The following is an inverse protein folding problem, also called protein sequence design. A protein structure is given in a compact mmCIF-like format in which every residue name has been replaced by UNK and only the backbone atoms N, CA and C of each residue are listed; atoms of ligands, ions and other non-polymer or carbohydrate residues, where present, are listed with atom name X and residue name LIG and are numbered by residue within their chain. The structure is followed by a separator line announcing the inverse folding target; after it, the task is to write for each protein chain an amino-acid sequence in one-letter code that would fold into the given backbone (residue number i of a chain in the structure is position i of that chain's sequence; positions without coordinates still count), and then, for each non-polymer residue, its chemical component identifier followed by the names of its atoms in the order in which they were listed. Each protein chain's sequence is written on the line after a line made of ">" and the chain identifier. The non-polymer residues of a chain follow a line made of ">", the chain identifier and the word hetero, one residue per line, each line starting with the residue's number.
data_IF_602476964688
#
_entry.id   IF_602476964688
#
_cell.length_a   1.000
_cell.length_b   1.000
_cell.length_c   1.000
_cell.angle_alpha   90.00
_cell.angle_beta   90.00
_cell.angle_gamma   90.00
#
_symmetry.space_group_name_H-M   'P 1'
#
loop_
_entity.id
_entity.type
_entity.pdbx_description
1 polymer ?
#
# COMPACT_ATOMS: atom_id res chain seq x y z
N UNK A 1 24.08 9.02 -4.08
CA UNK A 1 23.05 8.50 -4.71
C UNK A 1 22.33 7.04 -4.03
N UNK A 2 21.35 7.03 -3.40
CA UNK A 2 20.41 5.90 -3.36
C UNK A 2 20.49 4.87 -4.37
N UNK A 3 20.88 3.73 -4.14
CA UNK A 3 20.57 2.53 -5.28
C UNK A 3 19.37 2.49 -5.47
N UNK A 4 18.12 2.53 -4.27
CA UNK A 4 16.80 2.04 -4.71
C UNK A 4 16.25 3.44 -5.29
N UNK A 5 14.81 3.40 -5.85
CA UNK A 5 14.29 4.17 -6.80
C UNK A 5 12.81 4.44 -6.11
N UNK A 6 12.58 3.24 -5.09
CA UNK A 6 11.62 3.13 -4.23
C UNK A 6 11.81 2.54 -3.51
N UNK A 7 11.08 3.54 -2.14
CA UNK A 7 11.39 2.87 -0.30
C UNK A 7 9.91 3.10 -0.23
N UNK A 8 9.16 1.94 0.85
CA UNK A 8 7.74 2.12 1.46
C UNK A 8 8.07 1.86 2.80
N UNK A 9 7.24 2.51 3.28
CA UNK A 9 7.07 2.62 4.75
C UNK A 9 5.63 1.97 5.58
N UNK A 10 5.43 0.73 5.92
CA UNK A 10 4.44 0.24 6.37
C UNK A 10 4.57 -0.80 6.99
N UNK A 11 3.14 -1.91 6.65
CA UNK A 11 3.12 -2.96 7.39
C UNK A 11 3.61 -4.27 6.89
N UNK A 12 4.29 -5.25 7.55
CA UNK A 12 3.99 -6.66 6.89
C UNK A 12 3.45 -8.02 7.86
N UNK A 13 3.01 -8.77 7.24
CA UNK A 13 2.73 -9.75 7.49
C UNK A 13 2.84 -11.28 7.10
N UNK A 14 2.17 -12.73 7.63
CA UNK A 14 2.51 -13.66 6.95
C UNK A 14 0.91 -13.75 6.61
N UNK A 15 1.04 -13.71 5.25
CA UNK A 15 -0.92 -13.73 5.19
C UNK A 15 -1.20 -15.37 4.64
N UNK A 16 -2.02 -15.68 5.22
CA UNK A 16 -2.37 -17.47 4.97
C UNK A 16 -3.77 -17.08 4.50
N UNK A 17 -3.90 -17.55 3.27
CA UNK A 17 -4.92 -17.94 2.40
C UNK A 17 -5.65 -19.15 2.51
N UNK A 18 -7.18 -19.26 3.14
CA UNK A 18 -7.43 -20.93 3.07
C UNK A 18 -7.93 -21.00 1.01
N UNK A 19 -7.21 -22.38 1.38
CA UNK A 19 -7.56 -23.38 0.40
C UNK A 19 -9.08 -23.49 -0.22
N UNK A 20 -9.83 -24.19 0.86
CA UNK A 20 -11.38 -23.83 0.42
C UNK A 20 -11.64 -23.01 0.41
N UNK A 21 -13.24 -22.53 0.25
CA UNK A 21 -13.96 -21.79 -0.07
C UNK A 21 -15.14 -21.90 1.17
N UNK A 22 -15.66 -20.62 1.86
CA UNK A 22 -16.11 -21.01 2.99
C UNK A 22 -15.99 -20.76 4.46
N UNK A 23 -16.41 -20.77 5.27
CA UNK A 23 -16.79 -20.27 6.61
C UNK A 23 -14.80 -21.03 6.96
N UNK A 24 -14.39 -20.51 7.82
CA UNK A 24 -13.17 -20.70 8.70
C UNK A 24 -12.91 -22.20 8.86
N UNK A 25 -14.32 -22.57 9.53
CA UNK A 25 -14.58 -23.88 10.13
C UNK A 25 -14.68 -25.26 9.49
N UNK A 26 -14.62 -24.66 8.16
CA UNK A 26 -14.36 -26.24 6.99
C UNK A 26 -13.22 -25.98 6.51
N UNK A 27 -11.99 -25.07 6.83
CA UNK A 27 -10.27 -24.87 6.34
C UNK A 27 -9.52 -25.81 6.60
N UNK A 28 -9.50 -26.96 5.77
CA UNK A 28 -8.45 -27.52 6.56
C UNK A 28 -6.81 -27.27 5.82
N UNK A 29 -6.78 -26.41 4.55
CA UNK A 29 -5.49 -25.73 4.62
C UNK A 29 -5.11 -24.73 4.54
N UNK A 30 -3.92 -24.20 4.49
CA UNK A 30 -3.88 -22.77 3.71
C UNK A 30 -2.77 -22.65 2.62
N UNK A 31 -2.54 -21.43 1.64
CA UNK A 31 -1.74 -21.26 1.12
C UNK A 31 -0.77 -19.50 1.69
N UNK A 32 0.36 -20.26 2.09
CA UNK A 32 1.25 -19.17 2.31
C UNK A 32 1.64 -17.49 1.53
N UNK A 33 1.76 -16.65 1.73
CA UNK A 33 2.11 -15.51 1.32
C UNK A 33 2.99 -14.52 2.35
N UNK A 34 3.67 -13.37 1.94
CA UNK A 34 3.99 -12.25 3.08
C UNK A 34 2.83 -11.26 2.05
N UNK A 35 2.33 -10.11 3.22
CA UNK A 35 1.23 -9.53 3.06
C UNK A 35 1.47 -8.33 3.81
N UNK A 36 0.38 -6.90 3.55
CA UNK A 36 0.91 -5.84 4.24
C UNK A 36 0.74 -4.54 3.18
N UNK A 37 0.00 -3.64 3.16
CA UNK A 37 -0.35 -2.67 2.14
C UNK A 37 1.18 -2.15 1.66
N UNK A 38 2.03 -1.76 2.45
CA UNK A 38 3.57 -1.15 2.08
C UNK A 38 4.42 -2.34 1.44
N UNK A 39 4.36 -3.77 2.12
CA UNK A 39 4.96 -4.75 1.47
C UNK A 39 4.61 -4.92 0.63
N UNK A 40 3.19 -5.30 0.00
CA UNK A 40 2.59 -5.58 -1.42
C UNK A 40 3.24 -4.54 -2.44
N UNK A 41 2.76 -3.03 -2.34
CA UNK A 41 3.79 -2.07 -2.83
C UNK A 41 5.18 -2.02 -3.38
N UNK A 42 5.79 -2.78 -2.41
CA UNK A 42 7.26 -2.85 -2.56
C UNK A 42 7.44 -3.88 -3.67
N UNK A 43 6.90 -5.15 -3.07
CA UNK A 43 6.69 -6.42 -4.07
C UNK A 43 6.16 -6.24 -5.60
N UNK A 44 4.77 -5.14 -5.51
CA UNK A 44 4.37 -5.17 -6.65
C UNK A 44 5.64 -3.83 -8.13
N UNK A 45 5.85 -2.88 -7.24
CA UNK A 45 6.98 -2.20 -8.30
C UNK A 45 8.35 -3.02 -8.03
N UNK A 46 8.63 -4.01 -7.55
CA UNK A 46 10.01 -4.83 -7.83
C UNK A 46 9.50 -5.75 -9.37
N UNK A 47 8.13 -6.35 -9.03
CA UNK A 47 7.79 -7.22 -10.22
C UNK A 47 7.71 -6.48 -11.64
N UNK A 48 7.83 -4.87 -11.84
CA UNK A 48 7.90 -4.39 -12.71
C UNK A 48 8.91 -3.86 -13.13
N UNK A 49 10.12 -3.91 -12.35
CA UNK A 49 11.71 -4.12 -12.96
C UNK A 49 12.43 -2.98 -11.70
N UNK A 50 11.22 -2.35 -11.01
CA UNK A 50 11.78 -1.22 -10.18
C UNK A 50 12.39 -1.67 -9.02
N UNK A 51 13.76 -0.93 -8.03
CA UNK A 51 14.86 -1.75 -7.33
C UNK A 51 13.76 -0.82 -6.03
N UNK A 52 13.14 -1.91 -5.28
CA UNK A 52 12.10 -0.89 -4.04
C UNK A 52 12.50 -1.74 -2.70
N UNK A 53 12.74 -0.63 -1.89
CA UNK A 53 12.83 -1.41 -0.45
C UNK A 53 11.92 -1.04 -0.09
N UNK A 54 12.01 -2.04 1.56
CA UNK A 54 10.52 -1.50 2.55
C UNK A 54 11.72 -1.21 3.74
N UNK A 55 10.69 -0.28 4.56
CA UNK A 55 10.99 -0.08 6.04
C UNK A 55 10.02 -0.62 7.04
N UNK A 56 10.26 -1.19 7.73
CA UNK A 56 9.44 -2.08 8.37
C UNK A 56 10.01 -3.14 9.96
N UNK A 57 9.29 -3.87 10.61
CA UNK A 57 10.17 -4.87 11.39
C UNK A 57 9.18 -6.19 11.48
N UNK A 58 10.35 -7.29 11.68
CA UNK A 58 9.46 -8.95 11.91
C UNK A 58 9.96 -9.03 13.28
N UNK A 59 9.63 -10.21 13.63
CA UNK A 59 9.82 -11.12 14.70
C UNK A 59 11.42 -11.60 14.74
N UNK A 60 12.14 -11.64 15.50
CA UNK A 60 12.92 -13.17 15.57
C UNK A 60 12.60 -14.28 15.57
N UNK A 61 11.69 -14.75 14.36
CA UNK A 61 11.23 -16.11 14.64
C UNK A 61 11.00 -16.75 13.29
N UNK A 62 10.22 -17.77 12.95
CA UNK A 62 10.35 -18.57 11.53
C UNK A 62 9.80 -17.71 10.78
N UNK A 63 8.60 -17.08 11.06
CA UNK A 63 7.66 -16.37 10.27
C UNK A 63 8.39 -15.30 9.71
N UNK A 64 8.95 -14.58 10.55
CA UNK A 64 10.46 -13.24 10.50
C UNK A 64 11.66 -13.46 8.95
N UNK A 65 12.32 -14.78 9.55
CA UNK A 65 12.98 -15.37 8.72
C UNK A 65 12.20 -15.65 7.33
N UNK A 66 11.26 -16.31 7.31
CA UNK A 66 10.50 -16.46 6.15
C UNK A 66 10.13 -14.92 5.48
N UNK A 67 9.70 -13.99 6.07
CA UNK A 67 9.52 -12.90 4.87
C UNK A 67 10.70 -12.38 4.80
N UNK A 68 11.63 -12.40 5.44
CA UNK A 68 12.67 -11.35 4.66
C UNK A 68 13.61 -12.22 3.48
N UNK A 69 13.21 -13.60 3.62
CA UNK A 69 13.85 -14.29 2.35
C UNK A 69 12.93 -14.81 1.37
N UNK A 70 11.37 -14.02 1.51
CA UNK A 70 10.34 -14.01 0.24
C UNK A 70 10.93 -12.66 -0.56
N UNK A 71 11.14 -11.66 0.65
CA UNK A 71 11.55 -10.08 -0.06
C UNK A 71 12.91 -10.75 -0.79
N UNK A 72 13.80 -10.78 -0.65
CA UNK A 72 14.85 -10.76 -0.94
C UNK A 72 15.29 -11.98 -2.13
N UNK A 73 14.47 -13.17 -1.99
CA UNK A 73 14.99 -14.14 -3.12
C UNK A 73 13.57 -14.53 -3.62
N UNK A 74 12.41 -14.31 -3.56
CA UNK A 74 10.86 -14.64 -4.21
C UNK A 74 10.91 -13.46 -4.97
N UNK A 75 10.50 -12.09 -4.19
CA UNK A 75 10.28 -10.86 -4.96
C UNK A 75 11.38 -9.58 -5.38
N UNK A 76 12.25 -9.58 -4.90
CA UNK A 76 13.79 -9.13 -5.37
C UNK A 76 13.77 -7.53 -4.85
N UNK A 77 13.21 -7.10 -3.46
CA UNK A 77 12.93 -6.21 -2.61
C UNK A 77 14.44 -6.10 -1.64
N UNK A 78 14.73 -5.23 -1.30
CA UNK A 78 15.67 -4.89 -0.68
C UNK A 78 14.90 -4.93 0.68
N UNK A 79 15.70 -5.71 1.78
CA UNK A 79 15.72 -5.79 2.95
C UNK A 79 16.18 -5.46 3.93
N UNK A 80 17.31 -4.50 3.81
CA UNK A 80 18.16 -3.82 4.36
C UNK A 80 17.62 -2.75 5.72
N UNK A 81 16.48 -2.36 5.64
CA UNK A 81 15.64 -1.92 6.43
C UNK A 81 14.41 -2.34 6.62
N UNK A 82 14.82 -3.75 6.89
CA UNK A 82 13.60 -4.55 7.71
C UNK A 82 14.18 -4.90 9.22
N UNK A 83 13.79 -4.20 9.99
CA UNK A 83 14.45 -4.40 11.67
C UNK A 83 14.03 -5.85 12.33
N UNK A 84 14.25 -6.34 12.82
CA UNK A 84 14.11 -7.76 13.99
C UNK A 84 13.56 -7.01 15.37
N UNK A 85 12.58 -7.72 15.87
CA UNK A 85 12.28 -7.01 17.22
C UNK A 85 12.17 -8.73 17.86
N UNK A 86 13.19 -8.78 19.12
CA UNK A 86 13.32 -9.76 19.90
C UNK A 86 12.08 -10.50 20.53
N UNK A 87 11.65 -9.11 20.86
CA UNK A 87 10.36 -9.78 21.75
C UNK A 87 8.74 -9.78 21.56
N UNK A 88 8.61 -9.26 19.77
CA UNK A 88 7.44 -9.44 19.65
C UNK A 88 7.54 -10.19 17.99
N UNK A 89 6.36 -11.49 18.64
CA UNK A 89 6.40 -12.42 17.72
C UNK A 89 5.98 -11.68 15.93
N UNK A 90 6.19 -12.09 14.49
CA UNK A 90 5.55 -12.05 13.11
C UNK A 90 4.17 -11.60 13.04
N UNK A 91 3.78 -11.29 12.75
CA UNK A 91 2.34 -10.45 12.86
C UNK A 91 1.68 -12.00 11.49
N UNK A 92 0.03 -12.52 11.85
CA UNK A 92 -0.54 -13.51 11.11
C UNK A 92 -1.43 -12.80 10.42
N UNK A 93 -1.96 -13.11 9.10
CA UNK A 93 -3.17 -12.62 8.63
C UNK A 93 -3.60 -13.86 8.11
N UNK A 94 -4.97 -14.21 8.51
CA UNK A 94 -6.13 -15.00 7.69
C UNK A 94 -6.44 -14.60 6.63
N UNK A 95 -6.59 -15.24 5.58
CA UNK A 95 -8.13 -14.82 4.35
C UNK A 95 -9.10 -15.69 4.41
N UNK A 96 -10.63 -15.86 4.56
CA UNK A 96 -11.60 -16.14 5.23
C UNK A 96 -12.50 -15.94 3.80
N UNK A 97 -12.08 -16.79 2.85
CA UNK A 97 -13.01 -16.68 1.40
C UNK A 97 -14.20 -16.71 1.78
N UNK A 98 -15.42 -15.90 2.84
CA UNK A 98 -16.70 -15.85 3.14
C UNK A 98 -17.35 -14.61 3.24
N UNK A 99 -17.53 -13.93 2.11
CA UNK A 99 -17.56 -13.99 0.41
C UNK A 99 -16.37 -13.70 0.35
N UNK A 100 -15.75 -14.74 -1.25
CA UNK A 100 -14.45 -14.92 -2.15
C UNK A 100 -13.99 -13.65 -2.38
N UNK A 101 -15.09 -12.64 -2.74
CA UNK A 101 -15.09 -11.48 -3.53
C UNK A 101 -14.63 -10.68 -2.50
N UNK A 102 -15.15 -10.78 -1.03
CA UNK A 102 -14.64 -9.70 -0.49
C UNK A 102 -14.45 -10.52 1.14
N UNK A 103 -13.12 -11.08 1.14
CA UNK A 103 -12.78 -12.07 2.20
C UNK A 103 -12.52 -10.84 3.75
N UNK A 104 -13.16 -11.88 4.64
CA UNK A 104 -12.52 -11.26 5.79
C UNK A 104 -11.46 -11.61 6.50
N UNK A 105 -10.34 -10.73 6.60
CA UNK A 105 -9.68 -10.88 7.35
C UNK A 105 -9.26 -10.85 8.82
N UNK A 106 -8.48 -12.03 9.38
CA UNK A 106 -8.30 -11.98 10.70
C UNK A 106 -7.17 -11.79 10.78
N UNK A 107 -6.90 -10.92 11.41
CA UNK A 107 -5.23 -9.99 11.67
C UNK A 107 -4.52 -11.19 13.52
N UNK A 108 -3.80 -11.65 13.50
CA UNK A 108 -2.78 -12.14 14.73
C UNK A 108 -1.86 -10.52 14.90
N UNK A 109 -2.12 -9.89 15.68
CA UNK A 109 -1.12 -8.79 15.74
C UNK A 109 -1.04 -8.54 17.63
N UNK A 110 -2.00 -8.57 18.08
CA UNK A 110 -2.31 -8.61 19.36
C UNK A 110 -1.13 -9.28 20.15
N UNK A 111 -0.83 -9.02 21.82
CA UNK A 111 -0.82 -7.40 21.99
C UNK A 111 -0.59 -6.18 21.09
N UNK A 112 0.64 -6.49 20.30
CA UNK A 112 1.34 -5.37 19.69
C UNK A 112 2.36 -6.43 18.29
N UNK A 113 2.17 -5.60 17.17
CA UNK A 113 3.11 -6.28 16.16
C UNK A 113 4.42 -5.59 16.30
N UNK A 114 5.87 -6.10 15.49
CA UNK A 114 6.93 -5.63 15.37
C UNK A 114 7.00 -4.28 14.51
N UNK A 115 6.30 -4.32 13.40
CA UNK A 115 5.99 -3.01 13.13
C UNK A 115 5.64 -1.66 13.79
N UNK A 116 4.87 -2.00 14.71
CA UNK A 116 4.84 -0.61 15.69
C UNK A 116 5.64 -0.12 16.47
N UNK A 117 6.67 -0.90 16.47
CA UNK A 117 7.69 -0.43 17.14
C UNK A 117 9.01 -0.24 16.15
N UNK A 118 8.30 1.04 15.07
CA UNK A 118 9.50 1.48 14.23
C UNK A 118 10.13 2.69 14.82
N UNK A 119 11.52 2.42 14.66
CA UNK A 119 11.99 3.91 14.66
C UNK A 119 12.73 4.65 14.17
N UNK A 120 13.22 6.01 13.91
CA UNK A 120 14.14 6.37 13.19
C UNK A 120 15.33 6.04 12.72
N UNK A 121 15.63 5.49 13.26
CA UNK A 121 17.10 4.79 13.36
C UNK A 121 17.19 3.42 12.35
N UNK A 122 15.85 3.00 12.10
CA UNK A 122 15.68 1.54 11.49
C UNK A 122 16.02 1.93 10.02
N UNK A 123 16.48 3.18 9.18
CA UNK A 123 16.08 3.97 8.36
C UNK A 123 17.50 4.65 7.72
N UNK A 124 18.14 4.57 7.10
CA UNK A 124 19.00 5.58 6.39
C UNK A 124 18.36 6.50 6.15
N UNK A 125 18.65 8.42 6.71
CA UNK A 125 18.06 9.27 6.37
C UNK A 125 18.07 9.74 5.33
N UNK A 126 19.52 9.84 4.63
CA UNK A 126 19.95 9.91 3.52
C UNK A 126 19.47 9.12 1.73
N UNK A 127 19.07 7.83 2.33
CA UNK A 127 17.82 6.94 1.33
C UNK A 127 17.12 7.74 1.16
N UNK A 128 16.10 8.15 2.51
CA UNK A 128 14.98 8.61 2.38
C UNK A 128 14.83 9.90 1.67
N UNK A 129 15.64 10.72 1.85
CA UNK A 129 16.12 12.32 0.76
C UNK A 129 15.81 12.13 -0.14
N UNK A 130 16.83 10.94 -0.99
CA UNK A 130 17.63 10.65 -2.45
C UNK A 130 16.68 9.94 -3.08
N UNK A 131 15.67 8.92 -2.45
CA UNK A 131 15.27 7.87 -3.18
C UNK A 131 13.92 8.76 -3.70
N UNK A 132 13.87 8.39 -5.00
CA UNK A 132 12.98 9.07 -5.94
C UNK A 132 11.00 8.63 -5.64
N UNK A 133 11.00 7.84 -5.22
CA UNK A 133 10.04 7.54 -4.66
C UNK A 133 9.37 7.09 -3.08
N UNK A 134 8.90 7.97 -2.23
CA UNK A 134 8.92 7.76 -0.77
C UNK A 134 7.27 7.63 -0.90
N UNK A 135 6.90 6.19 -0.57
CA UNK A 135 5.62 5.72 -0.62
C UNK A 135 5.33 5.31 1.46
N UNK A 136 4.47 6.26 2.21
CA UNK A 136 3.90 5.71 3.32
C UNK A 136 2.49 5.29 3.61
N UNK A 137 2.38 4.36 4.38
CA UNK A 137 0.85 3.73 4.49
C UNK A 137 0.69 4.54 5.78
N UNK A 138 -0.60 5.49 6.25
CA UNK A 138 -1.32 5.81 6.78
C UNK A 138 -1.70 5.36 8.30
N UNK A 139 -1.55 3.87 8.08
CA UNK A 139 -1.80 2.79 9.05
C UNK A 139 -0.86 3.39 10.14
N UNK A 140 0.48 3.28 9.72
CA UNK A 140 1.28 3.90 10.59
C UNK A 140 1.56 4.92 11.69
N UNK A 141 0.58 5.59 11.48
CA UNK A 141 0.31 6.81 12.34
C UNK A 141 -0.15 6.23 13.40
N UNK A 142 -1.38 4.44 13.97
CA UNK A 142 -1.88 5.10 14.57
C UNK A 142 -1.18 4.61 16.01
N UNK A 143 -0.02 4.36 16.20
CA UNK A 143 0.55 3.70 17.06
C UNK A 143 2.03 4.47 17.63
N UNK A 144 2.42 4.76 18.64
CA UNK A 144 3.89 5.40 18.84
C UNK A 144 4.45 3.46 19.00
N UNK A 145 6.01 3.89 19.03
CA UNK A 145 6.61 4.37 18.54
C UNK A 145 6.43 5.05 17.54
N UNK A 146 6.36 4.82 15.93
CA UNK A 146 6.03 4.50 14.67
C UNK A 146 5.35 5.57 14.12
N UNK A 147 4.87 5.71 14.67
CA UNK A 147 3.65 7.28 14.63
C UNK A 147 5.02 8.65 14.54
N UNK A 148 5.86 8.87 15.26
CA UNK A 148 6.71 9.47 15.65
C UNK A 148 7.96 9.20 14.51
N UNK A 149 8.55 8.05 14.54
CA UNK A 149 9.35 7.60 13.66
C UNK A 149 8.73 7.96 12.11
N UNK A 150 7.85 7.49 11.92
CA UNK A 150 7.51 7.93 10.64
C UNK A 150 6.87 9.19 10.35
N UNK A 151 6.52 10.22 10.94
CA UNK A 151 6.49 11.14 10.94
C UNK A 151 7.56 12.20 11.02
N UNK A 152 8.80 11.85 11.50
CA UNK A 152 9.64 12.69 11.30
C UNK A 152 10.73 12.12 10.06
N UNK A 153 9.82 10.80 9.31
CA UNK A 153 10.93 10.24 8.00
C UNK A 153 9.97 11.08 6.61
N UNK A 154 9.00 11.63 7.19
CA UNK A 154 8.06 12.96 6.10
C UNK A 154 8.83 14.06 6.07
N UNK A 155 8.77 14.72 7.47
CA UNK A 155 9.86 15.73 7.47
C UNK A 155 11.16 16.12 6.97
N UNK A 156 12.19 14.82 7.32
CA UNK A 156 13.21 14.35 6.71
C UNK A 156 13.45 14.46 4.70
N UNK A 157 11.81 14.08 4.90
CA UNK A 157 11.89 14.23 3.10
C UNK A 157 11.39 15.39 2.51
N UNK A 158 10.89 16.18 3.54
CA UNK A 158 10.39 17.35 3.40
C UNK A 158 9.78 18.01 1.74
N UNK A 159 8.84 16.89 1.81
CA UNK A 159 7.65 17.57 0.56
C UNK A 159 8.82 17.15 -1.01
N UNK A 160 9.70 16.32 -0.81
CA UNK A 160 10.64 16.33 -2.42
C UNK A 160 9.37 15.44 -2.88
N UNK A 161 9.70 15.71 -4.41
CA UNK A 161 8.66 15.12 -5.24
C UNK A 161 8.88 13.48 -5.33
N UNK A 162 7.18 12.75 -5.34
CA UNK A 162 6.64 11.52 -5.69
C UNK A 162 7.01 11.41 -4.29
N UNK A 163 6.63 11.91 -2.83
CA UNK A 163 6.33 11.45 -1.60
C UNK A 163 4.95 11.38 -1.75
N UNK A 164 4.32 10.29 -1.47
CA UNK A 164 2.83 9.42 -1.57
C UNK A 164 2.69 9.34 -0.11
N UNK A 165 1.48 9.27 0.35
CA UNK A 165 1.04 9.10 1.65
C UNK A 165 -0.34 8.05 0.93
N UNK A 166 -0.37 6.93 0.84
CA UNK A 166 -1.37 5.90 1.33
C UNK A 166 -2.68 6.02 2.45
N UNK A 167 -3.78 7.11 2.33
CA UNK A 167 -4.39 7.01 3.27
C UNK A 167 -4.97 5.71 3.98
N UNK A 168 -4.88 4.60 3.56
CA UNK A 168 -4.28 3.18 4.13
C UNK A 168 -5.29 2.90 5.66
N UNK A 169 -6.92 3.46 5.67
CA UNK A 169 -7.75 3.31 6.82
C UNK A 169 -7.59 2.04 6.94
N UNK A 170 -7.59 1.68 8.79
CA UNK A 170 -7.70 0.37 9.17
C UNK A 170 -8.34 1.27 10.38
N UNK A 171 -10.01 0.93 10.95
CA UNK A 171 -10.95 0.71 11.78
C UNK A 171 -10.39 0.61 12.84
N UNK A 172 -10.02 -1.32 13.09
CA UNK A 172 -9.61 -1.65 14.05
C UNK A 172 -8.13 -1.42 14.40
N UNK A 173 -7.57 -0.44 13.92
CA UNK A 173 -6.08 -0.44 14.68
C UNK A 173 -6.36 1.43 15.13
N UNK A 174 -7.63 1.79 15.38
CA UNK A 174 -8.24 3.45 15.74
C UNK A 174 -9.13 3.28 16.84
N UNK A 175 -9.05 3.71 17.87
CA UNK A 175 -10.23 3.89 18.79
C UNK A 175 -11.79 4.31 18.27
N UNK A 176 -11.04 5.95 17.55
CA UNK A 176 -11.86 6.53 16.73
C UNK A 176 -12.03 6.90 15.30
N UNK A 177 -12.94 7.10 14.48
CA UNK A 177 -12.34 8.20 13.22
C UNK A 177 -11.51 9.41 13.80
N UNK A 178 -11.90 9.87 14.79
CA UNK A 178 -11.59 11.42 15.29
C UNK A 178 -10.38 11.23 15.41
N UNK A 179 -9.68 10.01 16.51
CA UNK A 179 -8.48 9.93 16.52
C UNK A 179 -7.27 9.67 15.12
N UNK A 180 -8.06 8.62 14.27
CA UNK A 180 -7.62 8.67 12.69
C UNK A 180 -7.78 9.93 12.40
N UNK A 181 -8.34 10.89 12.41
CA UNK A 181 -8.12 11.55 11.55
C UNK A 181 -7.24 13.18 12.03
N UNK A 182 -7.46 13.04 13.44
CA UNK A 182 -5.79 14.06 14.03
C UNK A 182 -4.67 13.71 13.93
N UNK A 183 -4.85 11.88 13.36
CA UNK A 183 -3.25 11.90 13.32
C UNK A 183 -2.69 12.05 11.65
N UNK A 184 -3.51 11.65 10.72
CA UNK A 184 -3.58 11.52 9.73
C UNK A 184 -3.56 12.55 9.28
N UNK A 185 -4.64 13.46 8.90
CA UNK A 185 -4.59 14.77 8.33
C UNK A 185 -3.83 16.10 8.51
N UNK A 186 -2.78 15.96 9.83
CA UNK A 186 -1.45 16.78 9.50
C UNK A 186 -0.88 16.25 8.63
N UNK A 187 -0.21 15.06 8.39
CA UNK A 187 0.49 14.39 7.34
C UNK A 187 0.57 14.55 6.09
N UNK A 188 -0.91 15.10 5.32
CA UNK A 188 -0.85 16.29 4.02
C UNK A 188 0.09 17.03 4.38
N UNK A 189 0.40 17.79 5.08
CA UNK A 189 1.05 18.83 5.12
C UNK A 189 2.90 18.44 4.70
N UNK A 190 3.34 17.38 4.57
CA UNK A 190 4.77 16.53 4.48
C UNK A 190 4.95 15.86 2.87
N UNK A 191 3.61 15.42 2.39
CA UNK A 191 3.63 14.82 0.87
C UNK A 191 3.37 15.79 0.02
N UNK A 192 3.61 15.28 -1.31
CA UNK A 192 2.99 15.70 -2.47
C UNK A 192 1.90 14.81 -3.08
N UNK A 193 1.59 13.86 -3.11
CA UNK A 193 0.89 12.84 -3.40
C UNK A 193 -0.32 12.09 -2.80
N UNK A 194 -1.47 11.91 -2.35
CA UNK A 194 -2.37 11.06 -1.71
C UNK A 194 -3.14 10.48 -2.44
N UNK A 195 -3.24 8.86 -2.04
CA UNK A 195 -4.17 8.19 -2.55
C UNK A 195 -5.03 7.26 -1.37
N UNK A 196 -6.32 7.51 -2.00
CA UNK A 196 -7.61 7.03 -1.46
C UNK A 196 -8.47 6.45 -1.36
N UNK A 197 -9.42 5.75 -0.85
CA UNK A 197 -10.87 5.65 -0.65
C UNK A 197 -11.85 7.04 -0.79
N UNK A 198 -13.40 6.57 -0.98
CA UNK A 198 -14.29 7.90 -0.19
C UNK A 198 -14.23 7.63 1.70
N UNK A 199 -13.79 6.31 2.36
CA UNK A 199 -14.05 6.29 3.61
C UNK A 199 -12.30 7.26 4.30
N UNK A 200 -11.46 6.46 3.17
CA UNK A 200 -10.12 6.66 3.79
C UNK A 200 -9.87 8.47 3.46
N UNK A 201 -10.64 9.35 2.21
CA UNK A 201 -11.08 10.80 2.42
C UNK A 201 -11.77 11.18 3.30
N UNK A 202 -12.70 10.58 4.23
CA UNK A 202 -13.45 11.32 5.12
C UNK A 202 -12.62 11.01 6.39
N UNK A 203 -11.74 10.23 6.52
CA UNK A 203 -10.75 10.64 7.54
C UNK A 203 -9.42 11.35 7.04
N UNK A 204 -9.31 11.69 6.30
CA UNK A 204 -7.75 12.68 5.70
C UNK A 204 -8.74 14.18 6.30
N UNK A 205 -9.86 14.43 5.04
CA UNK A 205 -9.93 15.90 5.19
C UNK A 205 -11.62 16.08 5.42
N UNK A 206 -12.59 14.97 6.14
CA UNK A 206 -13.66 15.33 6.23
C UNK A 206 -14.94 14.96 5.42
N UNK A 207 -14.37 14.35 4.23
CA UNK A 207 -16.07 14.35 3.62
C UNK A 207 -15.60 12.92 2.37
N UNK A 208 -16.52 12.41 2.14
CA UNK A 208 -16.47 11.10 1.12
C UNK A 208 -17.01 11.64 -0.24
N UNK A 209 -17.72 12.98 -0.48
CA UNK A 209 -17.60 13.05 -1.76
C UNK A 209 -16.23 13.12 -2.56
N UNK A 210 -16.33 12.31 -3.46
CA UNK A 210 -15.10 12.72 -4.31
C UNK A 210 -14.34 14.22 -4.90
N UNK A 211 -15.40 14.93 -5.19
CA UNK A 211 -15.16 16.12 -5.78
C UNK A 211 -14.64 16.98 -4.45
N UNK A 212 -15.26 17.08 -3.79
CA UNK A 212 -15.04 17.91 -1.95
C UNK A 212 -13.56 17.42 -1.94
N UNK A 213 -13.41 16.06 -1.07
CA UNK A 213 -12.54 14.90 -1.44
C UNK A 213 -10.88 15.82 -1.67
N UNK A 214 -11.00 15.54 -2.92
CA UNK A 214 -10.09 16.04 -4.16
C UNK A 214 -9.57 17.12 -3.81
N UNK A 215 -10.55 18.28 -3.76
CA UNK A 215 -10.37 19.78 -3.43
C UNK A 215 -10.11 20.25 -2.41
N UNK A 216 -10.13 19.45 -1.33
CA UNK A 216 -9.65 19.78 0.01
C UNK A 216 -8.25 19.27 0.15
N UNK A 217 -7.95 18.45 -0.66
CA UNK A 217 -6.88 17.45 -0.78
C UNK A 217 -5.70 18.52 -1.06
N UNK A 218 -6.34 19.07 -2.70
CA UNK A 218 -5.14 20.24 -2.90
C UNK A 218 -4.91 21.63 -2.42
N UNK A 219 -6.07 21.88 -1.36
CA UNK A 219 -6.19 22.84 -0.86
C UNK A 219 -4.71 23.07 0.19
N UNK A 220 -4.54 21.87 0.68
CA UNK A 220 -3.25 21.22 1.45
C UNK A 220 -1.75 21.55 0.65
N UNK A 221 -2.02 21.67 -0.17
CA UNK A 221 -0.91 22.11 -1.06
C UNK A 221 -0.49 20.59 -1.94
N UNK A 222 -0.94 19.49 -1.90
CA UNK A 222 -0.70 18.32 -2.69
C UNK A 222 -0.83 18.89 -4.16
N UNK A 223 0.15 17.96 -4.91
CA UNK A 223 0.08 18.05 -6.16
C UNK A 223 -0.63 17.33 -7.32
N UNK A 224 -1.03 16.55 -6.59
CA UNK A 224 -2.16 15.10 -7.51
C UNK A 224 -3.07 14.74 -6.10
N UNK A 225 -4.53 15.04 -6.53
CA UNK A 225 -5.25 13.74 -5.38
C UNK A 225 -5.79 12.70 -6.07
N UNK A 226 -5.48 11.68 -5.79
CA UNK A 226 -5.89 10.05 -6.20
C UNK A 226 -7.13 9.67 -5.79
N UNK A 227 -8.12 9.79 -6.59
CA UNK A 227 -9.65 9.13 -5.09
C UNK A 227 -10.13 7.76 -5.45
N UNK A 228 -10.09 7.17 -5.11
CA UNK A 228 -10.73 5.11 -5.06
C UNK A 228 -11.79 5.32 -5.28
N UNK A 229 -12.76 5.16 -6.28
CA UNK A 229 -14.38 5.12 -6.58
C UNK A 229 -14.92 3.78 -6.19
N UNK A 230 -14.10 2.71 -6.49
CA UNK A 230 -14.63 1.24 -6.16
C UNK A 230 -15.01 1.08 -7.83
N UNK A 231 -16.08 0.29 -8.10
CA UNK A 231 -16.55 -0.14 -9.13
C UNK A 231 -16.80 1.00 -10.19
N UNK A 232 -16.71 2.80 -9.59
CA UNK A 232 -16.64 3.61 -10.44
C UNK A 232 -15.32 3.88 -10.62
N UNK A 233 -14.47 3.65 -10.43
CA UNK A 233 -12.90 3.38 -11.17
C UNK A 233 -12.48 4.65 -10.15
N UNK A 234 -11.51 5.70 -10.61
CA UNK A 234 -10.21 6.22 -10.00
C UNK A 234 -10.50 7.74 -10.85
N UNK A 235 -10.60 8.81 -9.84
CA UNK A 235 -10.42 9.94 -10.00
C UNK A 235 -8.73 10.96 -9.94
N UNK A 236 -8.38 11.30 -10.78
CA UNK A 236 -6.82 11.96 -10.64
C UNK A 236 -7.64 13.45 -10.67
N UNK A 237 -6.65 14.48 -9.50
CA UNK A 237 -7.27 15.59 -9.56
C UNK A 237 -6.15 16.29 -9.65
N UNK A 238 -5.48 17.62 -10.23
CA UNK A 238 -4.76 18.38 -10.22
C UNK A 238 -5.07 20.07 -9.69
N UNK A 239 -3.73 20.59 -9.48
CA UNK A 239 -4.06 21.92 -8.79
C UNK A 239 -4.36 22.90 -9.93
N UNK A 240 -3.95 22.66 -11.28
CA UNK A 240 -4.85 23.71 -12.36
C UNK A 240 -6.03 23.33 -13.24
N UNK A 241 -6.75 22.57 -12.08
CA UNK A 241 -8.38 22.42 -12.28
C UNK A 241 -8.63 20.88 -12.95
N UNK A 242 -7.67 20.28 -13.48
CA UNK A 242 -7.76 18.75 -14.46
C UNK A 242 -8.44 17.95 -13.56
N UNK A 243 -9.56 17.24 -13.61
CA UNK A 243 -10.31 16.32 -13.31
C UNK A 243 -10.99 15.17 -14.41
N UNK A 244 -9.94 14.38 -13.57
CA UNK A 244 -10.08 13.16 -14.51
C UNK A 244 -10.72 11.90 -14.34
N UNK A 245 -11.77 11.20 -14.64
CA UNK A 245 -12.50 9.88 -13.71
C UNK A 245 -12.27 8.51 -15.06
N UNK A 246 -10.87 7.99 -14.34
CA UNK A 246 -10.68 6.94 -14.81
C UNK A 246 -11.16 5.71 -14.68
N UNK A 247 -11.76 4.94 -16.39
CA UNK A 247 -13.01 3.88 -15.39
C UNK A 247 -11.92 2.76 -15.15
N UNK A 248 -12.71 2.05 -14.30
CA UNK A 248 -12.27 0.76 -13.98
C UNK A 248 -12.34 -0.39 -15.18
N UNK A 249 -11.62 -1.66 -14.88
CA UNK A 249 -11.30 -2.80 -16.18
C UNK A 249 -12.51 -3.66 -15.41
N UNK A 250 -13.58 -4.31 -16.05
CA UNK A 250 -14.22 -5.34 -15.67
C UNK A 250 -13.74 -6.64 -15.71
N UNK A 251 -13.79 -7.04 -14.59
CA UNK A 251 -13.01 -8.56 -14.26
C UNK A 251 -14.11 -9.11 -13.13
N UNK A 252 -13.97 -10.61 -13.90
CA UNK A 252 -14.31 -11.61 -12.82
C UNK A 252 -13.54 -11.62 -11.47
N UNK A 253 -14.38 -11.08 -9.95
CA UNK A 253 -13.37 -11.23 -9.30
C UNK A 253 -13.15 -12.52 -8.08
N UNK A 254 -12.05 -12.66 -8.28
CA UNK A 254 -11.86 -13.98 -7.77
C UNK A 254 -11.44 -13.67 -6.04
N UNK A 255 -10.75 -12.64 -5.76
CA UNK A 255 -10.36 -12.03 -4.45
C UNK A 255 -9.99 -10.64 -4.84
N UNK A 256 -10.68 -9.70 -3.77
CA UNK A 256 -10.14 -8.25 -3.96
C UNK A 256 -9.31 -7.50 -2.82
N UNK A 257 -8.41 -9.12 -2.65
CA UNK A 257 -7.67 -8.27 -1.63
C UNK A 257 -6.02 -8.26 -2.80
N UNK A 258 -5.58 -6.96 -2.13
CA UNK A 258 -4.18 -6.67 -2.47
C UNK A 258 -4.68 -5.77 -3.90
N UNK A 259 -5.81 -5.53 -4.93
CA UNK A 259 -6.12 -4.82 -5.35
C UNK A 259 -5.48 -3.60 -5.28
N UNK A 260 -5.74 -2.87 -4.38
CA UNK A 260 -5.61 -1.52 -4.13
C UNK A 260 -3.23 -1.32 -3.73
N UNK A 261 -2.96 -2.53 -3.48
CA UNK A 261 -1.88 -2.31 -3.53
C UNK A 261 -1.01 -2.78 -4.98
N UNK A 262 -1.47 -3.76 -5.64
CA UNK A 262 -0.91 -3.45 -6.76
C UNK A 262 -0.98 -2.33 -7.85
N UNK A 263 -2.29 -1.70 -7.66
CA UNK A 263 -2.36 -0.26 -8.01
C UNK A 263 -1.02 0.21 -7.63
N UNK A 264 -1.09 0.75 -6.37
CA UNK A 264 -0.14 1.65 -5.41
C UNK A 264 1.40 0.85 -6.35
N UNK A 265 1.66 -0.26 -6.71
CA UNK A 265 3.10 -0.20 -7.35
C UNK A 265 3.28 -0.22 -8.72
N UNK A 266 2.00 -0.41 -9.21
CA UNK A 266 2.04 0.26 -10.77
C UNK A 266 2.07 1.67 -10.68
N UNK A 267 1.43 2.34 -9.85
CA UNK A 267 1.18 3.98 -9.56
C UNK A 267 2.35 4.29 -9.19
N UNK A 268 3.74 3.70 -8.34
CA UNK A 268 5.01 3.87 -8.14
C UNK A 268 5.97 3.81 -9.93
N UNK A 269 5.35 2.78 -10.42
CA UNK A 269 6.17 2.32 -11.93
C UNK A 269 5.75 3.65 -12.89
N UNK A 270 4.87 4.52 -13.05
CA UNK A 270 4.46 5.21 -13.56
C UNK A 270 4.91 6.46 -13.67
N UNK A 271 5.14 6.60 -11.97
CA UNK A 271 5.95 8.12 -11.55
C UNK A 271 7.59 7.87 -11.83
N UNK A 272 7.58 6.42 -11.62
CA UNK A 272 9.36 6.36 -11.84
C UNK A 272 9.88 6.18 -13.50
N UNK A 273 8.82 6.16 -14.60
CA UNK A 273 8.84 5.71 -15.47
C UNK A 273 8.61 7.38 -16.50
N UNK A 274 8.05 8.73 -15.59
CA UNK A 274 7.97 9.64 -15.98
C UNK A 274 6.85 10.17 -16.66
N UNK A 275 5.57 9.18 -16.66
CA UNK A 275 4.07 9.50 -17.30
C UNK A 275 3.43 10.34 -16.80
N UNK A 276 2.48 11.08 -17.62
CA UNK A 276 1.61 11.65 -17.01
C UNK A 276 0.41 10.93 -16.02
N UNK A 277 -0.19 11.25 -14.99
CA UNK A 277 -0.67 10.80 -13.60
C UNK A 277 -2.16 9.96 -14.83
N UNK A 278 -3.09 10.33 -15.65
CA UNK A 278 -3.78 10.08 -16.11
C UNK A 278 -3.47 8.36 -16.67
N UNK A 279 -2.35 8.58 -17.74
CA UNK A 279 -1.73 7.00 -18.05
C UNK A 279 -1.28 6.37 -16.79
N UNK A 280 -0.61 7.02 -15.52
CA UNK A 280 -0.05 5.77 -14.77
C UNK A 280 -1.29 5.61 -13.79
N UNK A 281 -1.98 6.26 -13.62
CA UNK A 281 -3.74 5.48 -12.93
C UNK A 281 -4.34 4.52 -13.69
N UNK A 282 -4.32 4.98 -15.24
CA UNK A 282 -4.57 3.85 -15.86
C UNK A 282 -4.28 2.56 -15.81
N UNK A 283 -2.78 2.79 -15.74
CA UNK A 283 -1.99 1.24 -15.71
C UNK A 283 -1.90 1.33 -14.31
N UNK A 284 -2.31 1.38 -13.24
CA UNK A 284 -2.37 0.97 -11.68
C UNK A 284 -4.21 0.40 -11.79
N UNK A 285 -5.34 0.73 -12.63
CA UNK A 285 -6.35 0.56 -12.26
C UNK A 285 -6.11 -1.38 -13.11
N UNK A 286 -5.17 -1.33 -14.44
CA UNK A 286 -5.27 -2.66 -14.80
C UNK A 286 -4.87 -3.51 -13.69
N UNK A 287 -3.54 -2.77 -13.14
CA UNK A 287 -2.62 -4.07 -12.37
C UNK A 287 -3.78 -4.12 -11.34
N UNK A 288 -4.44 -3.51 -10.40
CA UNK A 288 -5.31 -4.10 -9.40
C UNK A 288 -6.53 -4.68 -10.46
N UNK A 289 -6.97 -5.10 -11.81
CA UNK A 289 -7.78 -5.43 -12.08
C UNK A 289 -7.59 -7.00 -12.36
N UNK A 290 -6.57 -7.24 -12.85
CA UNK A 290 -5.47 -8.26 -12.63
C UNK A 290 -4.87 -9.21 -11.57
N UNK A 291 -5.21 -8.69 -10.45
CA UNK A 291 -4.79 -9.01 -9.16
C UNK A 291 -6.06 -9.33 -8.48
N UNK A 292 -6.90 -8.45 -8.32
CA UNK A 292 -8.43 -8.87 -8.13
C UNK A 292 -9.15 -10.52 -8.73
N UNK A 293 -8.37 -10.49 -10.32
CA UNK A 293 -8.82 -11.78 -11.10
C UNK A 293 -8.26 -13.19 -10.00
N UNK A 294 -7.18 -12.97 -9.25
CA UNK A 294 -6.14 -13.72 -8.13
C UNK A 294 -6.69 -14.53 -7.07
N UNK A 295 -5.63 -14.87 -6.73
CA UNK A 295 -6.32 -15.73 -4.91
C UNK A 295 -5.38 -14.54 -4.15
N UNK A 296 -4.03 -14.38 -4.85
CA UNK A 296 -3.18 -13.91 -3.73
C UNK A 296 -2.56 -12.67 -3.84
N UNK A 297 -2.32 -11.86 -2.87
CA UNK A 297 -1.80 -10.59 -2.88
C UNK A 297 -0.25 -10.26 -3.84
N UNK A 298 0.57 -10.48 -2.48
CA UNK A 298 2.27 -10.53 -3.05
C UNK A 298 2.50 -11.42 -4.14
N UNK A 299 2.19 -12.58 -4.35
CA UNK A 299 2.70 -13.59 -5.22
C UNK A 299 1.81 -13.32 -6.33
N UNK A 300 0.27 -12.86 -6.55
CA UNK A 300 0.06 -12.86 -7.90
C UNK A 300 0.24 -10.95 -8.47
N UNK A 301 0.80 -10.52 -7.94
CA UNK A 301 1.19 -9.06 -8.39
C UNK A 301 1.89 -9.10 -9.77
N UNK A 302 1.01 -8.48 -11.18
CA UNK A 302 1.48 -8.51 -12.37
C UNK A 302 2.77 -8.03 -12.49
N UNK A 303 3.10 -8.66 -13.81
CA UNK A 303 4.49 -7.90 -14.72
C UNK A 303 4.21 -7.12 -15.56
N UNK A 304 5.08 -6.20 -16.36
CA UNK A 304 4.66 -5.17 -17.09
C UNK A 304 4.48 -5.85 -18.46
N UNK A 305 4.49 -7.31 -19.08
CA UNK A 305 4.37 -7.75 -19.98
C UNK A 305 2.66 -8.36 -19.33
N UNK A 306 2.16 -8.37 -18.50
CA UNK A 306 0.98 -9.21 -18.38
C UNK A 306 0.58 -7.68 -18.23
N UNK A 307 0.68 -6.85 -17.64
CA UNK A 307 -0.21 -5.16 -17.80
C UNK A 307 -0.46 -5.00 -19.17
N UNK A 308 1.02 -5.00 -19.71
CA UNK A 308 0.21 -4.50 -21.47
C UNK A 308 -0.56 -5.37 -22.40
N UNK A 309 -0.25 -6.45 -21.71
CA UNK A 309 -1.39 -7.63 -22.77
C UNK A 309 -2.71 -7.37 -22.18
N UNK A 310 -2.78 -7.50 -20.60
CA UNK A 310 -4.13 -7.06 -20.52
C UNK A 310 -5.25 -5.96 -20.80
N UNK A 311 -4.03 -4.57 -21.11
CA UNK A 311 -4.60 -3.39 -21.60
C UNK A 311 -4.53 -3.78 -23.58
N UNK A 312 -3.90 -4.38 -24.20
CA UNK A 312 -4.26 -4.62 -25.44
C UNK A 312 -5.12 -5.23 -26.14
N UNK A 313 -5.22 -6.23 -25.53
CA UNK A 313 -6.68 -6.63 -25.37
C UNK A 313 -8.30 -6.76 -24.84
N UNK A 314 -8.27 -5.32 -24.64
CA UNK A 314 -9.08 -4.27 -23.90
C UNK A 314 -9.35 -3.13 -25.06
N UNK A 315 -8.16 -2.81 -25.89
CA UNK A 315 -8.32 -1.29 -26.92
C UNK A 315 -8.88 -1.64 -28.22
N UNK A 316 -8.62 -3.35 -28.25
CA UNK A 316 -8.67 -3.87 -29.54
C UNK A 316 -10.29 -3.69 -29.66
#
# INVERSE_FOLDING_TARGET
>A
MSDLELLTVGRVSVDLYAREQGPMTHVTGFEKSIGGTATNVAVAASRLGHRAGLVTRVGDDAFGRYVRHALTETFGVDDRFVGVDEELPTPLAFAELDPREEPNIIFYRNPRAPDQNLSIDDVDLDVIREVQVFWVAASRFAWEPSRGAVTEMLRVRDRREHTVLDLDWRPHFWSSMDEAREHVSPMLDHVTIAIGNRDECEIAVGTRDPDEAADRLLERGLEAAIVKLGGDGVMVALPDGTREKIAPFPVEVVCGLGSGDAFGGAFCHGLLEGWDLVRTVRYGNAAGAIVASRLMCADDMPTVPEIDEFLAEREA
#
